data_IF_472743433828
#
_entry.id   IF_472743433828
#
_cell.length_a   1.000
_cell.length_b   1.000
_cell.length_c   1.000
_cell.angle_alpha   90.00
_cell.angle_beta   90.00
_cell.angle_gamma   90.00
#
_symmetry.space_group_name_H-M   'P 1'
#
loop_
_entity.id
_entity.type
_entity.pdbx_description
1 polymer ?
#
# COMPACT_ATOMS: atom_id res chain seq x y z
N UNK A 1 14.04 15.81 103.63
CA UNK A 1 13.34 17.42 103.22
C UNK A 1 12.16 17.28 102.65
N UNK A 2 10.95 16.17 103.49
CA UNK A 2 9.77 17.84 103.95
C UNK A 2 9.29 17.67 102.83
N UNK A 3 7.64 17.72 102.14
CA UNK A 3 6.22 17.02 103.39
C UNK A 3 5.53 16.14 102.12
N UNK A 4 4.78 15.43 102.85
CA UNK A 4 3.38 15.37 103.14
C UNK A 4 2.48 15.87 102.18
N UNK A 5 1.03 14.93 102.00
CA UNK A 5 -0.07 15.92 101.95
C UNK A 5 -0.89 15.17 100.77
N UNK A 6 -1.76 13.92 101.24
CA UNK A 6 -3.28 13.45 101.07
C UNK A 6 -4.15 14.24 99.95
N UNK A 7 -4.69 13.11 99.37
CA UNK A 7 -6.23 12.73 99.10
C UNK A 7 -6.87 12.98 97.92
N UNK A 8 -7.52 11.99 97.08
CA UNK A 8 -8.77 11.27 96.71
C UNK A 8 -8.62 10.40 96.54
N UNK A 9 -9.68 9.05 96.76
CA UNK A 9 -10.38 8.69 96.19
C UNK A 9 -11.51 8.50 95.05
N UNK A 10 -11.54 8.06 93.42
CA UNK A 10 -12.41 7.75 92.72
C UNK A 10 -12.37 6.81 92.04
N UNK A 11 -12.93 5.58 92.04
CA UNK A 11 -13.44 4.75 91.09
C UNK A 11 -13.75 5.00 89.89
N UNK A 12 -13.01 4.64 88.45
CA UNK A 12 -13.49 4.22 87.38
C UNK A 12 -13.80 3.47 86.75
N UNK A 13 -15.31 2.60 86.89
CA UNK A 13 -15.59 1.27 86.33
C UNK A 13 -15.41 1.24 84.74
N UNK A 14 -14.73 0.35 84.39
CA UNK A 14 -14.07 0.30 83.02
C UNK A 14 -15.34 -0.08 82.43
N UNK A 15 -16.60 1.04 81.69
CA UNK A 15 -17.49 0.81 80.72
C UNK A 15 -16.76 0.05 79.77
N UNK A 16 -16.19 -1.40 79.23
CA UNK A 16 -15.68 -1.92 78.00
C UNK A 16 -17.10 -1.67 77.08
N UNK A 17 -17.11 -0.36 76.33
CA UNK A 17 -18.42 0.10 75.73
C UNK A 17 -18.31 -0.98 74.28
N UNK A 18 -19.19 -1.21 73.75
CA UNK A 18 -19.39 -2.11 72.59
C UNK A 18 -19.19 -1.40 71.50
N UNK A 19 -18.95 -0.27 71.66
CA UNK A 19 -18.03 0.74 70.05
C UNK A 19 -16.73 0.16 70.03
N UNK A 20 -15.95 -0.76 70.38
CA UNK A 20 -14.92 -1.50 69.99
C UNK A 20 -15.31 -2.86 69.31
N UNK A 21 -16.29 -3.23 69.53
CA UNK A 21 -16.60 -4.47 69.21
C UNK A 21 -17.54 -4.02 67.43
N UNK A 22 -18.20 -3.16 67.42
CA UNK A 22 -18.73 -2.49 66.48
C UNK A 22 -17.98 -1.98 65.31
N UNK A 23 -16.50 -1.10 66.06
CA UNK A 23 -15.81 -0.84 64.97
C UNK A 23 -15.11 -2.05 63.97
N UNK A 24 -14.83 -3.14 65.42
CA UNK A 24 -14.38 -3.95 64.79
C UNK A 24 -14.75 -5.22 63.68
N UNK A 25 -16.23 -4.77 63.90
CA UNK A 25 -17.72 -6.02 63.12
C UNK A 25 -17.58 -5.18 61.57
N UNK A 26 -17.44 -3.76 61.87
CA UNK A 26 -17.32 -2.69 60.52
C UNK A 26 -16.31 -3.45 59.63
N UNK A 27 -14.70 -3.31 60.14
CA UNK A 27 -13.75 -3.59 59.40
C UNK A 27 -13.63 -5.22 59.07
N UNK A 28 -14.00 -5.59 59.42
CA UNK A 28 -14.30 -7.18 59.15
C UNK A 28 -15.03 -7.49 58.02
N UNK A 29 -16.06 -6.55 58.12
CA UNK A 29 -17.27 -6.35 56.77
C UNK A 29 -17.04 -5.77 55.34
N UNK A 30 -16.09 -4.64 56.13
CA UNK A 30 -15.39 -3.56 54.75
C UNK A 30 -14.38 -4.71 54.27
N UNK A 31 -13.63 -5.65 54.97
CA UNK A 31 -12.46 -6.48 53.94
C UNK A 31 -12.76 -7.84 53.37
N UNK A 32 -14.57 -8.01 53.75
CA UNK A 32 -15.02 -9.63 53.08
C UNK A 32 -15.58 -8.57 51.58
N UNK A 33 -15.82 -7.45 51.58
CA UNK A 33 -16.28 -7.09 50.57
C UNK A 33 -15.68 -6.40 49.50
N UNK A 34 -14.06 -6.54 50.07
CA UNK A 34 -12.76 -5.88 49.09
C UNK A 34 -12.56 -7.37 48.68
N UNK A 35 -12.37 -8.52 49.27
CA UNK A 35 -11.71 -9.69 48.50
C UNK A 35 -13.04 -10.14 47.52
N UNK A 36 -14.33 -9.75 48.00
CA UNK A 36 -15.65 -10.56 46.69
C UNK A 36 -15.16 -9.39 45.91
N UNK A 37 -15.07 -8.11 45.19
CA UNK A 37 -14.56 -7.32 44.49
C UNK A 37 -13.13 -7.74 43.94
N UNK A 38 -12.35 -8.39 44.49
CA UNK A 38 -11.00 -9.67 43.47
C UNK A 38 -11.43 -10.36 42.85
N UNK A 39 -12.57 -11.05 43.06
CA UNK A 39 -12.68 -12.17 43.25
C UNK A 39 -13.91 -12.21 41.46
N UNK A 40 -14.56 -11.10 41.17
CA UNK A 40 -15.56 -10.15 40.19
C UNK A 40 -14.85 -10.16 39.14
N UNK A 41 -13.46 -10.17 39.33
CA UNK A 41 -12.65 -9.57 38.21
C UNK A 41 -12.14 -10.90 37.49
N UNK A 42 -12.30 -11.73 38.01
CA UNK A 42 -12.08 -13.10 37.08
C UNK A 42 -12.95 -13.70 36.27
N UNK A 43 -12.74 -13.07 34.96
CA UNK A 43 -13.62 -14.14 33.60
C UNK A 43 -14.74 -14.53 33.66
N UNK A 44 -16.12 -14.19 33.19
CA UNK A 44 -17.31 -14.88 32.33
C UNK A 44 -17.01 -14.00 31.22
N UNK A 45 -17.35 -14.38 30.38
CA UNK A 45 -17.21 -14.38 28.82
C UNK A 45 -17.73 -13.33 27.88
N UNK A 46 -17.86 -12.23 28.28
CA UNK A 46 -18.77 -11.22 27.48
C UNK A 46 -17.84 -11.72 25.94
N UNK A 47 -19.32 -11.13 24.94
CA UNK A 47 -18.49 -11.54 23.57
C UNK A 47 -18.09 -10.29 22.95
N UNK A 48 -17.27 -10.64 23.10
CA UNK A 48 -16.11 -10.09 22.12
C UNK A 48 -16.37 -9.77 20.65
N UNK A 49 -16.18 -8.64 19.90
CA UNK A 49 -17.27 -8.38 18.83
C UNK A 49 -15.86 -8.82 18.22
N UNK A 50 -15.37 -9.82 17.22
CA UNK A 50 -14.82 -10.39 15.85
C UNK A 50 -14.39 -9.32 15.29
N UNK A 51 -12.96 -8.67 15.89
CA UNK A 51 -12.12 -8.15 15.65
C UNK A 51 -11.01 -9.33 15.11
N UNK A 52 -11.64 -10.43 14.83
CA UNK A 52 -10.52 -11.30 13.67
C UNK A 52 -9.45 -10.47 13.26
N UNK A 53 -8.82 -9.72 13.61
CA UNK A 53 -7.23 -9.51 12.86
C UNK A 53 -6.89 -11.10 12.64
N UNK A 54 -7.35 -12.19 12.00
CA UNK A 54 -6.95 -13.01 11.66
C UNK A 54 -5.44 -12.77 11.37
N UNK A 55 -4.16 -13.28 12.07
CA UNK A 55 -3.22 -13.42 11.67
C UNK A 55 -3.46 -14.76 10.76
N UNK A 56 -3.40 -14.61 9.22
CA UNK A 56 -3.31 -15.91 8.71
C UNK A 56 -2.17 -16.35 8.43
N UNK A 57 -1.67 -17.74 9.16
CA UNK A 57 -0.34 -18.55 8.80
C UNK A 57 -0.51 -18.90 7.62
N UNK A 58 0.49 -18.08 6.61
CA UNK A 58 0.98 -18.66 5.01
C UNK A 58 0.53 -20.10 4.52
N UNK A 59 0.12 -20.81 4.91
CA UNK A 59 0.00 -21.96 4.09
C UNK A 59 -1.52 -21.68 3.47
N UNK A 60 -0.47 -21.22 2.42
CA UNK A 60 -0.95 -19.73 0.97
C UNK A 60 -2.32 -20.07 0.67
N UNK A 61 -3.42 -19.29 0.32
CA UNK A 61 -4.28 -19.12 -0.24
C UNK A 61 -3.44 -18.68 -1.70
N UNK A 62 -2.35 -19.15 -2.03
CA UNK A 62 -1.60 -18.88 -3.67
C UNK A 62 -1.18 -17.51 -3.44
N UNK A 63 -1.80 -16.37 -2.56
CA UNK A 63 -1.92 -15.07 -3.10
C UNK A 63 -0.16 -14.89 -2.20
N UNK A 64 0.42 -13.55 -2.23
CA UNK A 64 1.82 -12.85 -1.92
C UNK A 64 1.37 -12.05 -0.76
N UNK A 65 1.61 -11.69 0.34
CA UNK A 65 1.60 -10.72 1.42
C UNK A 65 2.90 -9.94 1.35
N UNK A 66 2.49 -8.98 1.05
CA UNK A 66 3.53 -7.92 1.26
C UNK A 66 3.47 -6.41 2.39
N UNK A 67 4.73 -6.16 2.91
CA UNK A 67 4.41 -5.25 3.93
C UNK A 67 5.09 -4.09 3.53
N UNK A 68 4.70 -2.95 3.83
CA UNK A 68 5.53 -1.60 4.33
C UNK A 68 4.94 -0.25 4.75
N UNK A 69 5.83 0.66 4.79
CA UNK A 69 5.20 1.94 5.19
C UNK A 69 5.29 2.72 4.07
N UNK A 70 5.10 2.99 3.15
CA UNK A 70 5.01 3.64 2.03
C UNK A 70 3.33 3.47 1.55
N UNK A 71 3.27 4.77 0.87
CA UNK A 71 1.54 5.23 0.96
C UNK A 71 1.62 6.11 -0.35
N UNK A 72 0.07 5.70 -1.20
CA UNK A 72 -0.20 6.01 -2.22
C UNK A 72 -1.21 6.82 -1.98
N UNK A 73 -1.20 8.67 -2.85
CA UNK A 73 -2.40 9.35 -2.76
C UNK A 73 -3.47 9.16 -3.53
N UNK A 74 -2.68 8.84 -5.02
CA UNK A 74 -3.93 8.15 -5.81
C UNK A 74 -3.11 7.21 -6.76
N UNK A 75 -3.68 6.76 -7.62
CA UNK A 75 -3.46 5.72 -8.38
C UNK A 75 -3.93 6.56 -9.88
N UNK A 76 -4.12 7.36 -9.83
CA UNK A 76 -4.11 8.09 -11.28
C UNK A 76 -3.08 8.35 -12.22
N UNK A 77 -2.84 7.68 -13.39
CA UNK A 77 -1.79 7.74 -14.07
C UNK A 77 -1.50 9.37 -14.51
N UNK A 78 -2.49 10.40 -14.49
CA UNK A 78 -2.29 11.17 -15.15
C UNK A 78 -1.58 12.37 -14.32
N UNK A 79 -1.62 11.82 -12.38
CA UNK A 79 -1.72 12.55 -11.20
C UNK A 79 -0.54 12.10 -10.25
N UNK A 80 0.08 10.55 -10.56
CA UNK A 80 0.94 9.98 -9.68
C UNK A 80 1.92 10.32 -9.92
N UNK A 81 3.39 10.69 -8.92
CA UNK A 81 4.80 11.32 -9.74
C UNK A 81 5.31 10.16 -8.11
N UNK A 82 4.52 9.81 -7.54
CA UNK A 82 6.05 9.05 -6.36
C UNK A 82 5.88 7.74 -6.80
N UNK A 83 7.09 7.00 -6.40
CA UNK A 83 7.66 6.16 -6.66
C UNK A 83 6.65 5.04 -6.28
N UNK A 84 6.07 4.58 -5.03
CA UNK A 84 5.21 3.67 -4.73
C UNK A 84 3.94 3.31 -5.83
N UNK A 85 3.24 4.48 -6.00
CA UNK A 85 2.71 4.60 -6.74
C UNK A 85 2.38 3.80 -8.13
N UNK A 86 4.15 4.22 -8.43
CA UNK A 86 4.49 4.27 -10.11
C UNK A 86 4.68 2.08 -9.79
N UNK A 87 5.57 2.07 -9.09
CA UNK A 87 5.38 0.30 -9.33
C UNK A 87 4.04 -0.08 -9.08
N UNK A 88 2.58 0.05 -8.25
CA UNK A 88 1.94 -0.47 -8.53
C UNK A 88 1.03 -0.05 -9.63
N UNK A 89 1.23 1.19 -10.70
CA UNK A 89 0.74 1.18 -11.69
C UNK A 89 1.67 0.51 -13.33
N UNK A 90 2.55 0.15 -12.86
CA UNK A 90 3.60 -0.62 -13.72
C UNK A 90 2.97 -2.37 -13.34
N UNK A 91 2.12 -2.53 -12.14
CA UNK A 91 1.85 -3.88 -12.61
C UNK A 91 0.25 -4.28 -12.63
N UNK A 92 -0.60 -2.64 -12.40
CA UNK A 92 -1.34 -2.95 -13.25
C UNK A 92 -2.19 -2.51 -14.46
N UNK A 93 -0.75 -1.79 -15.08
CA UNK A 93 -1.10 -1.53 -16.44
C UNK A 93 0.38 -1.65 -17.78
N UNK A 94 0.15 -1.30 -18.45
CA UNK A 94 1.22 -1.78 -19.01
C UNK A 94 1.83 -0.22 -20.10
N UNK A 95 3.27 0.00 -20.24
CA UNK A 95 3.37 1.25 -20.95
C UNK A 95 3.75 1.06 -22.94
N UNK A 96 3.99 1.70 -23.41
CA UNK A 96 4.63 1.76 -24.78
C UNK A 96 6.11 0.83 -24.64
N UNK A 97 6.64 1.25 -23.66
CA UNK A 97 8.17 0.75 -23.69
C UNK A 97 8.62 0.19 -22.83
N UNK A 98 9.04 -0.79 -22.07
CA UNK A 98 9.99 -0.76 -21.05
C UNK A 98 11.41 -1.05 -20.86
N UNK A 99 11.66 -1.30 -19.71
CA UNK A 99 13.37 -1.63 -19.59
C UNK A 99 13.49 -3.28 -19.30
N UNK A 100 14.17 -3.69 -20.43
CA UNK A 100 15.19 -4.96 -19.97
C UNK A 100 15.53 -5.11 -18.75
N UNK A 101 15.64 -6.17 -17.88
CA UNK A 101 15.31 -5.97 -16.87
C UNK A 101 16.92 -6.66 -16.32
N UNK A 102 17.52 -5.11 -15.35
CA UNK A 102 18.82 -5.17 -15.02
C UNK A 102 19.64 -4.42 -15.80
N UNK A 103 19.28 -4.19 -17.16
CA UNK A 103 19.60 -2.82 -17.76
C UNK A 103 19.23 -1.18 -18.03
N UNK A 104 19.57 -0.80 -18.89
CA UNK A 104 18.86 0.56 -19.56
C UNK A 104 18.40 0.33 -20.58
N UNK A 105 18.33 -0.80 -21.37
CA UNK A 105 17.66 -0.91 -22.72
C UNK A 105 16.51 -1.05 -23.00
N UNK A 106 16.10 0.18 -23.68
CA UNK A 106 14.19 0.26 -23.74
C UNK A 106 13.87 -1.20 -24.65
N UNK A 107 12.93 -2.08 -24.53
CA UNK A 107 12.19 -2.97 -25.17
C UNK A 107 11.14 -2.56 -25.31
N UNK A 108 10.24 -3.01 -26.41
CA UNK A 108 9.00 -2.93 -26.84
C UNK A 108 7.68 -3.45 -25.80
N UNK A 109 6.81 -2.88 -25.16
CA UNK A 109 6.13 -3.49 -24.26
C UNK A 109 5.18 -3.82 -24.95
N UNK A 110 3.73 -2.52 -24.90
CA UNK A 110 2.50 -1.92 -25.83
C UNK A 110 2.90 -2.13 -27.17
N UNK A 111 3.62 -0.77 -27.57
CA UNK A 111 4.50 -0.97 -28.63
C UNK A 111 5.01 -2.39 -29.28
N UNK A 112 4.32 -2.84 -30.62
CA UNK A 112 4.59 -3.71 -31.13
C UNK A 112 6.09 -3.92 -32.07
N UNK A 113 6.90 -2.65 -32.05
CA UNK A 113 8.28 -2.76 -32.47
C UNK A 113 8.80 -1.02 -31.53
N UNK A 114 9.79 -1.42 -31.37
CA UNK A 114 10.79 0.40 -31.40
C UNK A 114 10.03 1.60 -32.58
N UNK A 115 10.04 2.76 -31.92
CA UNK A 115 9.71 3.61 -33.47
C UNK A 115 10.68 3.56 -33.72
N UNK A 116 9.67 4.05 -35.12
CA UNK A 116 10.55 5.29 -36.63
C UNK A 116 10.31 6.29 -35.82
N UNK A 117 11.70 6.67 -36.15
CA UNK A 117 12.21 8.38 -35.93
C UNK A 117 12.23 9.06 -37.59
N UNK A 118 11.64 9.82 -37.57
CA UNK A 118 12.30 11.06 -38.51
C UNK A 118 13.23 11.41 -38.78
N UNK A 119 13.98 11.79 -39.68
CA UNK A 119 15.18 12.39 -39.88
C UNK A 119 15.50 13.67 -39.32
N UNK A 120 14.96 14.38 -38.53
CA UNK A 120 14.77 15.81 -37.77
C UNK A 120 14.10 15.06 -36.32
N UNK A 121 14.26 14.08 -36.03
CA UNK A 121 13.92 13.22 -34.59
C UNK A 121 12.83 14.29 -34.00
N UNK A 122 11.44 14.45 -34.99
CA UNK A 122 9.88 15.30 -34.19
C UNK A 122 9.57 14.28 -34.64
N UNK A 123 9.06 13.32 -35.43
CA UNK A 123 8.35 12.51 -35.28
C UNK A 123 8.39 10.91 -35.43
N UNK A 124 7.51 10.61 -34.36
CA UNK A 124 7.43 8.69 -33.85
C UNK A 124 6.47 8.31 -34.41
N UNK A 125 6.53 7.57 -35.06
CA UNK A 125 5.62 6.39 -35.38
C UNK A 125 5.79 5.34 -34.86
N UNK A 126 4.98 4.97 -34.30
CA UNK A 126 4.29 3.53 -32.75
C UNK A 126 3.90 2.15 -33.43
N UNK A 127 3.93 1.95 -33.74
CA UNK A 127 3.33 0.28 -33.79
C UNK A 127 2.30 -0.09 -32.66
N UNK A 128 1.71 -0.29 -32.64
CA UNK A 128 0.87 -0.94 -31.63
C UNK A 128 0.38 -2.76 -31.63
N UNK A 129 0.22 -3.32 -30.78
CA UNK A 129 0.32 -4.16 -30.34
C UNK A 129 -2.08 -4.55 -30.72
N UNK A 130 -2.53 -5.37 -31.06
CA UNK A 130 -3.50 -6.07 -31.61
C UNK A 130 -4.38 -6.67 -30.94
N UNK A 131 -3.77 -7.59 -29.73
CA UNK A 131 -3.74 -8.57 -29.18
C UNK A 131 -3.97 -8.25 -27.62
N UNK A 132 -3.92 -6.80 -27.12
CA UNK A 132 -4.32 -6.36 -25.82
C UNK A 132 -5.96 -6.03 -25.30
N UNK A 133 -6.26 -6.14 -24.67
CA UNK A 133 -7.53 -5.96 -23.45
C UNK A 133 -7.45 -5.45 -22.44
N UNK A 134 -7.79 -3.93 -22.14
CA UNK A 134 -8.43 -3.66 -20.17
C UNK A 134 -8.55 -4.64 -19.58
N UNK A 135 -8.68 -4.07 -18.54
CA UNK A 135 -9.47 -5.25 -17.41
C UNK A 135 -10.65 -5.32 -17.47
N UNK A 136 -11.91 -4.87 -18.35
CA UNK A 136 -12.75 -4.49 -18.52
C UNK A 136 -13.48 -5.08 -19.57
N UNK A 137 -12.38 -5.57 -20.85
CA UNK A 137 -12.69 -6.19 -21.71
C UNK A 137 -13.03 -5.07 -22.99
N UNK A 138 -12.79 -4.21 -22.96
CA UNK A 138 -12.59 -3.55 -24.25
C UNK A 138 -11.04 -3.51 -24.67
N UNK A 139 -10.61 -3.53 -26.19
CA UNK A 139 -9.74 -3.21 -26.69
C UNK A 139 -8.47 -2.35 -26.44
N UNK A 140 -7.63 -2.61 -26.45
CA UNK A 140 -6.61 -1.43 -26.09
C UNK A 140 -5.79 -1.08 -27.89
N UNK A 141 -6.25 0.19 -28.55
CA UNK A 141 -5.78 0.58 -29.54
C UNK A 141 -5.21 1.81 -29.64
N UNK A 142 -4.79 2.58 -30.76
CA UNK A 142 -4.24 3.84 -31.46
C UNK A 142 -5.33 5.10 -30.56
N UNK A 143 -6.55 4.81 -30.32
CA UNK A 143 -7.45 6.23 -29.97
C UNK A 143 -7.02 6.10 -28.31
N UNK A 144 -7.46 4.51 -27.62
CA UNK A 144 -7.33 5.04 -26.24
C UNK A 144 -6.31 4.98 -25.90
N UNK A 145 -4.86 5.03 -26.54
CA UNK A 145 -3.50 5.24 -26.42
C UNK A 145 -2.97 7.11 -26.41
N UNK A 146 -3.38 7.78 -27.69
CA UNK A 146 -3.66 9.17 -27.84
C UNK A 146 -4.71 9.78 -26.49
N UNK A 147 -5.59 9.10 -25.95
CA UNK A 147 -6.41 9.73 -24.73
C UNK A 147 -5.61 9.61 -23.81
N UNK A 148 -5.15 8.89 -23.49
CA UNK A 148 -4.55 8.62 -22.56
C UNK A 148 -3.21 9.77 -22.04
N UNK A 149 -2.12 9.51 -23.02
CA UNK A 149 -1.05 10.68 -23.18
C UNK A 149 -1.36 11.93 -23.36
N UNK A 150 -2.71 12.26 -23.89
CA UNK A 150 -3.76 13.64 -23.92
C UNK A 150 -4.17 14.37 -22.50
N UNK A 151 -4.67 13.11 -22.37
CA UNK A 151 -4.84 12.75 -20.42
C UNK A 151 -3.80 13.55 -19.96
N UNK A 152 -2.74 12.79 -19.75
CA UNK A 152 -1.69 13.15 -18.80
C UNK A 152 -1.25 13.99 -19.08
N UNK A 153 -0.97 15.18 -20.00
CA UNK A 153 -0.97 16.17 -20.47
C UNK A 153 -1.58 17.22 -19.88
N UNK A 154 -3.49 17.18 -19.82
CA UNK A 154 -4.05 17.99 -19.48
C UNK A 154 -5.12 17.88 -18.30
N UNK A 155 -4.91 16.48 -17.74
CA UNK A 155 -5.06 16.36 -16.52
C UNK A 155 -4.87 17.19 -15.25
N UNK A 156 -3.93 17.75 -15.28
CA UNK A 156 -3.85 19.01 -14.36
C UNK A 156 -3.03 18.39 -13.36
N UNK A 157 -2.29 17.37 -13.26
CA UNK A 157 -1.74 16.51 -12.70
C UNK A 157 -0.21 16.84 -12.39
N UNK A 158 0.52 16.53 -11.13
CA UNK A 158 2.01 17.15 -10.94
C UNK A 158 2.59 16.53 -11.73
N UNK A 159 2.89 15.79 -12.61
CA UNK A 159 3.94 15.55 -13.96
C UNK A 159 3.62 16.01 -15.17
N UNK A 160 2.74 16.18 -15.71
CA UNK A 160 1.57 16.65 -17.00
C UNK A 160 3.16 17.31 -17.75
N UNK A 161 3.63 18.36 -17.32
CA UNK A 161 4.67 19.19 -17.39
C UNK A 161 6.03 18.17 -18.26
N UNK A 162 6.24 17.07 -18.15
CA UNK A 162 7.12 16.02 -18.71
C UNK A 162 6.59 15.88 -20.16
N UNK A 163 5.41 15.61 -20.36
CA UNK A 163 5.23 15.49 -21.88
C UNK A 163 4.29 16.79 -22.32
N UNK A 164 4.12 17.44 -21.84
CA UNK A 164 2.99 18.86 -22.31
C UNK A 164 4.03 19.96 -22.91
N UNK A 165 4.98 19.81 -22.67
CA UNK A 165 6.23 20.80 -23.12
C UNK A 165 6.59 20.36 -24.29
N UNK A 166 6.36 18.75 -24.59
CA UNK A 166 7.63 18.54 -25.51
C UNK A 166 6.62 18.02 -26.39
N UNK A 167 5.15 17.30 -26.70
CA UNK A 167 4.37 17.32 -27.59
C UNK A 167 3.79 17.95 -28.33
N UNK A 168 3.95 18.12 -29.59
CA UNK A 168 2.86 18.76 -30.54
C UNK A 168 2.02 18.51 -30.56
N UNK A 169 1.59 16.97 -31.49
CA UNK A 169 0.49 16.41 -31.57
C UNK A 169 0.76 14.77 -31.37
N UNK A 170 -0.91 14.62 -30.84
CA UNK A 170 -0.64 12.57 -31.01
C UNK A 170 -2.01 12.20 -31.83
N UNK A 171 -1.49 11.41 -32.68
CA UNK A 171 -2.54 11.16 -33.96
C UNK A 171 -2.54 9.55 -34.17
N UNK A 172 -3.76 8.86 -33.85
CA UNK A 172 -4.28 7.44 -33.93
C UNK A 172 -4.03 7.47 -35.99
N UNK A 173 -3.57 6.98 -36.05
CA UNK A 173 -3.14 7.26 -37.64
C UNK A 173 -3.54 5.98 -38.51
N UNK A 174 -3.54 5.09 -37.59
CA UNK A 174 -4.37 3.85 -37.46
C UNK A 174 -4.77 2.92 -37.09
N UNK A 175 -5.87 1.96 -36.85
CA UNK A 175 -6.47 1.16 -35.82
C UNK A 175 -5.00 0.85 -34.39
N UNK A 176 -3.91 0.68 -35.47
CA UNK A 176 -3.07 0.05 -34.57
C UNK A 176 -1.14 0.83 -35.02
N UNK A 177 -1.84 2.28 -34.70
CA UNK A 177 -0.23 2.83 -35.53
C UNK A 177 -0.82 4.21 -34.78
N UNK A 178 0.27 4.63 -33.51
CA UNK A 178 0.22 5.93 -33.07
C UNK A 178 1.33 6.99 -33.45
N UNK A 179 1.08 7.87 -34.12
CA UNK A 179 1.77 8.87 -34.55
C UNK A 179 2.11 10.46 -33.53
N UNK A 180 3.06 10.02 -32.81
CA UNK A 180 3.26 12.03 -32.29
C UNK A 180 4.69 12.45 -32.61
N UNK A 181 4.34 13.53 -32.55
CA UNK A 181 5.20 14.77 -33.27
C UNK A 181 5.50 15.85 -32.19
N UNK A 182 6.89 15.82 -32.02
CA UNK A 182 7.41 17.11 -30.82
C UNK A 182 7.50 18.15 -31.45
N UNK A 183 7.31 19.44 -30.51
CA UNK A 183 7.96 20.65 -30.65
C UNK A 183 9.47 20.76 -30.54
N UNK A 184 10.16 20.06 -30.34
CA UNK A 184 11.72 20.11 -30.64
C UNK A 184 12.44 18.42 -30.60
N UNK A 185 13.39 18.32 -31.32
CA UNK A 185 13.98 17.21 -31.01
C UNK A 185 14.50 16.47 -29.47
N UNK A 186 14.08 15.71 -28.94
CA UNK A 186 14.39 15.16 -27.68
C UNK A 186 15.05 13.60 -27.58
N UNK A 187 15.90 13.59 -27.59
CA UNK A 187 16.56 12.16 -27.76
C UNK A 187 16.24 11.38 -26.53
N UNK A 188 15.42 11.33 -25.52
CA UNK A 188 15.02 10.61 -24.01
C UNK A 188 13.37 10.34 -24.67
N UNK A 189 12.91 10.72 -25.63
CA UNK A 189 11.56 10.84 -25.90
C UNK A 189 10.82 9.23 -25.18
N UNK A 190 11.89 8.62 -26.27
CA UNK A 190 11.10 6.99 -26.07
C UNK A 190 11.17 6.65 -24.96
N UNK A 191 12.06 6.87 -24.18
CA UNK A 191 12.58 6.68 -22.48
C UNK A 191 11.19 7.39 -22.03
N UNK A 192 10.77 8.38 -21.96
CA UNK A 192 9.56 8.97 -21.56
C UNK A 192 8.24 7.66 -21.73
N UNK A 193 8.40 7.39 -22.57
CA UNK A 193 7.23 6.47 -22.76
C UNK A 193 6.96 5.23 -22.17
N UNK A 194 7.65 4.64 -21.53
CA UNK A 194 8.30 3.94 -20.44
C UNK A 194 7.52 4.53 -18.82
N UNK A 195 7.09 5.49 -18.94
CA UNK A 195 7.02 6.35 -17.58
C UNK A 195 5.52 5.71 -17.18
N UNK A 196 5.37 5.52 -16.08
CA UNK A 196 3.99 4.98 -15.26
C UNK A 196 2.98 5.83 -15.61
N UNK A 197 2.92 7.09 -16.05
CA UNK A 197 2.32 8.39 -16.13
C UNK A 197 1.70 7.88 -17.72
N UNK A 198 2.27 7.39 -18.98
CA UNK A 198 1.50 7.37 -19.64
C UNK A 198 0.87 5.38 -20.04
N UNK A 199 0.39 5.44 -18.88
CA UNK A 199 -0.15 3.73 -18.83
C UNK A 199 -1.59 4.49 -19.20
N UNK A 200 -1.78 3.37 -20.68
CA UNK A 200 -3.20 3.82 -20.97
C UNK A 200 -4.63 3.17 -20.15
N UNK A 201 -5.65 4.06 -20.49
CA UNK A 201 -6.83 3.73 -19.75
C UNK A 201 -7.93 4.29 -20.81
N UNK A 202 -9.13 3.66 -20.54
CA UNK A 202 -9.86 3.36 -21.62
C UNK A 202 -10.90 4.84 -21.73
N UNK A 203 -10.96 5.60 -22.80
CA UNK A 203 -11.46 6.86 -23.00
C UNK A 203 -12.90 6.46 -22.73
N UNK A 204 -13.70 5.38 -22.70
CA UNK A 204 -14.89 5.41 -22.31
C UNK A 204 -15.27 5.39 -21.14
N UNK A 205 -14.37 5.34 -20.41
CA UNK A 205 -14.50 5.23 -18.75
C UNK A 205 -13.62 6.73 -18.01
N UNK A 206 -12.96 7.09 -18.53
CA UNK A 206 -11.83 8.38 -17.72
C UNK A 206 -12.40 9.35 -18.82
N UNK A 207 -12.60 10.58 -18.20
CA UNK A 207 -12.63 11.83 -18.37
C UNK A 207 -10.87 12.94 -18.18
N UNK A 208 -11.00 13.88 -19.30
CA UNK A 208 -9.47 14.66 -19.42
C UNK A 208 -10.20 15.68 -18.29
N UNK A 209 -10.53 15.77 -17.07
CA UNK A 209 -11.00 16.48 -15.97
C UNK A 209 -9.98 16.17 -14.70
N UNK A 210 -9.58 17.45 -14.27
CA UNK A 210 -9.03 17.45 -13.05
C UNK A 210 -9.87 16.95 -11.66
N UNK A 211 -9.25 15.74 -10.93
CA UNK A 211 -9.74 15.00 -9.90
C UNK A 211 -11.16 14.67 -10.53
N UNK A 212 -11.31 13.92 -11.59
CA UNK A 212 -12.28 13.10 -12.20
C UNK A 212 -12.14 11.44 -11.84
N UNK A 213 -10.46 10.97 -11.37
CA UNK A 213 -10.06 9.82 -11.29
C UNK A 213 -10.93 8.95 -9.85
N UNK A 214 -11.47 8.20 -10.28
CA UNK A 214 -11.87 7.16 -9.01
C UNK A 214 -10.75 5.93 -8.27
N UNK A 215 -10.54 6.51 -6.58
CA UNK A 215 -9.12 5.65 -6.57
C UNK A 215 -9.57 4.12 -6.49
N UNK A 216 -10.24 3.58 -5.79
CA UNK A 216 -10.33 2.19 -6.04
C UNK A 216 -11.18 1.12 -7.40
N UNK A 217 -11.06 2.14 -9.12
CA UNK A 217 -11.70 1.75 -10.13
C UNK A 217 -10.86 1.39 -10.96
N UNK A 218 -9.07 1.26 -10.72
CA UNK A 218 -8.46 1.79 -11.62
C UNK A 218 -8.55 0.57 -13.22
N UNK A 219 -8.40 0.75 -14.24
CA UNK A 219 -8.54 -0.24 -15.38
C UNK A 219 -7.57 0.26 -16.08
N UNK A 220 -6.78 -0.89 -16.08
CA UNK A 220 -5.17 -0.49 -16.84
C UNK A 220 -5.13 -2.17 -17.95
N UNK A 221 -4.01 -2.33 -18.70
CA UNK A 221 -3.89 -3.34 -19.34
C UNK A 221 -3.38 -4.55 -18.78
N UNK A 222 -2.71 -4.49 -17.31
CA UNK A 222 -1.38 -5.34 -16.76
C UNK A 222 -1.56 -6.42 -16.27
N UNK A 223 -0.99 -7.56 -15.64
CA UNK A 223 -1.01 -7.88 -14.90
C UNK A 223 -1.76 -8.81 -13.80
N UNK A 224 -2.17 -7.74 -13.20
CA UNK A 224 -2.90 -7.29 -12.24
C UNK A 224 -4.06 -6.51 -12.02
N UNK A 225 -5.31 -6.63 -11.41
CA UNK A 225 -6.58 -5.76 -11.79
C UNK A 225 -6.38 -5.65 -10.20
N UNK A 226 -6.44 -3.43 -9.87
CA UNK A 226 -6.93 -3.64 -8.54
C UNK A 226 -8.58 -3.78 -7.91
N UNK A 227 -8.14 -4.95 -6.47
CA UNK A 227 -9.72 -5.45 -6.15
C UNK A 227 -9.64 -4.27 -5.26
N UNK A 228 -8.83 -3.62 -4.33
CA UNK A 228 -9.13 -2.28 -3.33
C UNK A 228 -8.71 -1.76 -3.15
N UNK A 229 -8.26 -0.21 -2.70
CA UNK A 229 -7.03 0.45 -2.53
C UNK A 229 -7.67 1.52 -0.85
N UNK A 230 -7.00 1.49 -0.45
CA UNK A 230 -7.39 2.35 1.65
C UNK A 230 -6.02 3.15 1.67
N UNK A 231 -6.27 3.31 2.90
CA UNK A 231 -4.83 3.60 3.34
C UNK A 231 -4.27 2.56 4.36
N UNK A 232 -4.67 1.41 4.66
CA UNK A 232 -4.09 0.55 5.43
C UNK A 232 -3.77 -0.86 4.66
N UNK A 233 -4.17 -0.93 3.33
CA UNK A 233 -4.56 -2.21 2.80
C UNK A 233 -5.09 -1.71 0.79
N UNK A 234 -3.71 -2.24 0.39
CA UNK A 234 -4.17 -2.47 -1.72
C UNK A 234 -4.27 -3.86 -1.91
N UNK A 235 -5.46 -4.48 -2.17
CA UNK A 235 -5.41 -5.34 -3.01
C UNK A 235 -5.69 -5.63 -4.27
N UNK A 236 -4.11 -6.51 -4.91
CA UNK A 236 -4.59 -6.44 -6.53
C UNK A 236 -4.91 -8.43 -6.84
N UNK A 237 -5.82 -8.22 -7.59
CA UNK A 237 -6.05 -10.08 -8.30
C UNK A 237 -5.62 -10.19 -9.59
N UNK A 238 -5.34 -11.49 -10.06
CA UNK A 238 -4.57 -11.69 -11.37
C UNK A 238 -5.73 -11.04 -12.29
N UNK A 239 -4.76 -10.37 -13.51
CA UNK A 239 -5.81 -10.64 -14.63
C UNK A 239 -5.70 -11.93 -15.39
N UNK A 240 -6.70 -12.65 -15.63
CA UNK A 240 -7.15 -14.00 -15.95
C UNK A 240 -6.85 -13.92 -17.53
N UNK A 241 -6.93 -12.58 -18.03
CA UNK A 241 -7.31 -12.24 -19.59
C UNK A 241 -5.82 -11.30 -20.17
N UNK A 242 -4.55 -11.59 -18.98
CA UNK A 242 -3.53 -10.96 -19.48
C UNK A 242 -2.94 -11.39 -20.43
N UNK A 243 -2.20 -10.50 -21.93
CA UNK A 243 -2.18 -10.82 -22.92
C UNK A 243 -0.73 -11.14 -22.84
N UNK A 244 0.58 -10.96 -22.16
CA UNK A 244 1.68 -11.33 -21.63
C UNK A 244 1.73 -12.67 -20.65
N UNK A 245 2.94 -12.68 -19.98
CA UNK A 245 3.16 -13.66 -18.78
C UNK A 245 2.19 -13.41 -17.84
N UNK A 246 1.48 -14.64 -17.01
CA UNK A 246 0.89 -14.44 -16.15
C UNK A 246 1.63 -14.67 -14.91
N UNK A 247 0.98 -14.13 -13.75
CA UNK A 247 1.83 -14.13 -12.63
C UNK A 247 1.56 -15.35 -11.90
N UNK A 248 2.44 -15.67 -11.22
CA UNK A 248 2.59 -17.32 -10.94
C UNK A 248 1.93 -17.35 -9.66
N UNK A 249 1.93 -16.89 -8.97
CA UNK A 249 0.31 -16.27 -7.87
C UNK A 249 -0.56 -15.91 -8.09
N UNK A 250 -1.23 -16.10 -6.89
CA UNK A 250 -2.93 -15.34 -6.89
C UNK A 250 -3.25 -14.48 -6.47
N UNK A 251 -2.21 -13.50 -6.70
CA UNK A 251 -2.62 -12.02 -6.34
C UNK A 251 -1.66 -11.23 -5.35
N UNK A 252 -1.45 -10.27 -5.03
CA UNK A 252 -0.81 -9.96 -3.98
C UNK A 252 -1.60 -9.19 -2.97
N UNK A 253 -1.85 -9.46 -1.52
CA UNK A 253 -2.31 -8.71 -0.19
C UNK A 253 -1.18 -7.65 -0.15
N UNK A 254 -1.12 -6.04 0.08
CA UNK A 254 -0.03 -5.20 0.16
C UNK A 254 -0.31 -4.25 1.48
N UNK A 255 -0.15 -4.75 2.69
CA UNK A 255 -0.46 -3.89 3.96
C UNK A 255 0.65 -2.68 3.95
N UNK A 256 -0.04 -1.56 4.63
CA UNK A 256 0.41 -0.40 4.77
C UNK A 256 0.98 -0.72 6.57
N UNK A 257 2.35 -0.19 6.98
CA UNK A 257 2.55 -0.32 8.08
C UNK A 257 2.62 0.98 8.44
N UNK A 258 2.36 1.48 10.12
CA UNK A 258 2.67 2.90 10.57
C UNK A 258 3.67 3.10 10.96
N UNK A 259 4.54 2.12 11.36
CA UNK A 259 6.27 2.35 11.44
C UNK A 259 7.15 0.81 11.10
N UNK A 260 8.36 1.11 10.75
CA UNK A 260 9.30 0.15 10.56
C UNK A 260 9.35 -1.08 11.53
N UNK A 261 9.15 -0.76 12.70
CA UNK A 261 9.18 -1.66 13.87
C UNK A 261 7.63 -2.48 13.36
N UNK A 262 7.03 -2.05 13.70
CA UNK A 262 5.62 -2.74 13.09
C UNK A 262 6.04 -4.17 11.84
N UNK A 263 5.86 -3.40 10.80
CA UNK A 263 7.05 -4.48 9.73
C UNK A 263 7.66 -5.38 9.85
N UNK A 264 9.34 -4.44 10.62
CA UNK A 264 9.70 -5.56 10.87
C UNK A 264 9.38 -6.72 11.64
N UNK A 265 8.43 -6.38 12.82
CA UNK A 265 8.19 -7.57 13.93
C UNK A 265 7.19 -8.09 12.86
N UNK A 266 6.57 -8.43 11.99
CA UNK A 266 5.37 -8.54 11.53
C UNK A 266 6.28 -9.49 10.33
N UNK A 267 7.21 -9.14 9.53
CA UNK A 267 7.96 -10.01 8.56
C UNK A 267 8.89 -10.98 9.47
N UNK A 268 9.37 -10.58 10.88
CA UNK A 268 9.97 -11.81 11.69
C UNK A 268 9.03 -12.83 11.95
N UNK A 269 7.87 -12.51 12.37
CA UNK A 269 6.87 -13.83 12.57
C UNK A 269 6.48 -14.26 11.62
N UNK A 270 6.52 -13.62 10.48
CA UNK A 270 5.96 -15.04 9.16
C UNK A 270 4.41 -14.29 9.21
N UNK A 271 4.07 -13.10 9.55
CA UNK A 271 2.88 -12.64 8.94
C UNK A 271 2.73 -11.96 7.76
N UNK A 272 3.62 -11.54 6.70
CA UNK A 272 4.09 -11.56 5.83
C UNK A 272 5.05 -11.71 4.82
N UNK A 273 5.31 -12.07 3.46
CA UNK A 273 5.72 -12.70 3.00
C UNK A 273 6.86 -12.05 2.26
N UNK A 274 6.74 -10.58 2.37
CA UNK A 274 7.89 -9.65 1.91
C UNK A 274 7.53 -8.28 2.26
N UNK A 275 8.65 -7.83 3.33
CA UNK A 275 8.96 -6.91 3.81
C UNK A 275 9.56 -5.77 2.79
N UNK A 276 8.88 -4.73 2.49
CA UNK A 276 9.71 -4.00 0.93
C UNK A 276 9.68 -2.17 1.94
N UNK A 277 10.80 -2.47 1.36
CA UNK A 277 11.55 -0.80 1.68
C UNK A 277 10.76 -0.66 3.05
N UNK A 278 11.89 1.04 3.72
CA UNK A 278 11.43 1.70 4.82
C UNK A 278 11.65 0.62 6.51
N UNK A 279 12.31 -0.17 6.08
CA UNK A 279 13.16 -0.74 7.57
C UNK A 279 14.24 0.27 7.83
N UNK A 280 14.46 0.52 9.30
CA UNK A 280 15.90 0.70 9.86
C UNK A 280 16.95 0.67 9.16
N UNK A 281 18.19 1.01 9.51
CA UNK A 281 19.35 0.70 9.08
C UNK A 281 19.46 -0.81 10.18
N UNK A 282 19.52 -0.48 11.83
CA UNK A 282 19.73 -1.85 12.42
C UNK A 282 18.91 -2.69 12.08
N UNK A 283 17.54 -2.88 11.73
CA UNK A 283 16.49 -3.97 11.54
C UNK A 283 17.22 -4.62 9.88
N UNK A 284 17.42 -4.06 8.90
CA UNK A 284 18.46 -4.07 7.74
C UNK A 284 19.44 -5.52 8.34
N UNK A 285 20.46 -4.87 8.90
CA UNK A 285 21.39 -5.48 9.42
C UNK A 285 21.04 -6.61 10.54
N UNK A 286 20.11 -6.68 10.69
CA UNK A 286 19.56 -8.05 11.91
C UNK A 286 18.79 -9.03 10.68
N UNK A 287 18.43 -8.35 9.67
CA UNK A 287 17.90 -9.46 8.70
C UNK A 287 18.54 -10.29 8.02
N UNK A 288 19.51 -9.03 7.42
CA UNK A 288 21.34 -10.04 6.78
C UNK A 288 21.61 -10.95 7.07
N UNK A 289 21.92 -10.83 8.49
CA UNK A 289 22.92 -11.70 9.60
C UNK A 289 22.22 -12.65 9.39
N UNK A 290 21.40 -12.63 10.19
CA UNK A 290 19.91 -13.29 10.83
C UNK A 290 19.65 -14.48 9.47
N UNK A 291 19.74 -14.32 8.08
CA UNK A 291 19.08 -14.68 6.48
C UNK A 291 19.16 -16.14 6.61
N UNK A 292 20.48 -16.43 6.81
CA UNK A 292 20.60 -18.35 6.63
C UNK A 292 20.05 -19.19 7.73
N UNK A 293 19.45 -18.29 8.96
CA UNK A 293 19.15 -18.78 10.08
C UNK A 293 17.53 -18.47 10.35
N UNK A 294 16.85 -17.70 9.58
CA UNK A 294 15.90 -17.05 9.67
C UNK A 294 14.69 -17.79 8.42
N UNK A 295 15.05 -18.32 7.27
CA UNK A 295 14.53 -18.56 6.51
C UNK A 295 13.96 -17.78 5.19
N UNK A 296 14.78 -16.53 5.32
CA UNK A 296 14.06 -15.47 4.02
C UNK A 296 15.43 -15.18 3.44
N UNK A 297 15.46 -14.72 2.17
CA UNK A 297 16.08 -13.65 1.63
C UNK A 297 16.19 -12.05 1.96
N UNK A 298 17.58 -11.66 1.36
CA UNK A 298 17.49 -9.93 1.27
C UNK A 298 17.70 -9.98 0.14
N UNK A 299 17.06 -9.08 -0.57
CA UNK A 299 17.29 -9.17 -2.10
C UNK A 299 17.12 -7.07 -2.43
N UNK A 300 18.38 -7.09 -2.53
CA UNK A 300 19.15 -5.31 -2.91
C UNK A 300 19.43 -5.02 -4.31
N UNK A 301 18.80 -4.26 -4.80
CA UNK A 301 18.71 -3.32 -5.94
C UNK A 301 19.60 -2.65 -6.21
#
# INVERSE_FOLDING_TARGET
>A
MVLSGLSRFRSIRHAFSRRRWRSLLQFSALFTVCLALIVACGGSPSPEADTSGETATAEGNGRITMGTTLTARTLDPADAYEIFPGILLHNLGDQLYAYEPGTTDLIPQLAADMPTVSEDGLTYVIPLREDVTFHDGTPFNAEAMAFSIQRFMENGGRPAFLLAEKIESIEATGDAELTITLKAPFAAFTALMTFWGVTPVPSNTYEIAEGSFIPDSFIGTGPYKLASFSSDAIKLDVNEDYWGEKPANDGIDIQIFTSPANLYNTFQTGGIDVAYQTLDPDQIAALERDADSGGWQVIEA
#
